data_IF_856891048428
#
_entry.id   IF_856891048428
#
_cell.length_a   1.000
_cell.length_b   1.000
_cell.length_c   1.000
_cell.angle_alpha   90.00
_cell.angle_beta   90.00
_cell.angle_gamma   90.00
#
_symmetry.space_group_name_H-M   'P 1'
#
loop_
_entity.id
_entity.type
_entity.pdbx_description
1 polymer ?
#
# COMPACT_ATOMS: atom_id res chain seq x y z
N UNK A 1 -0.97 -7.12 3.08
CA UNK A 1 -0.24 -6.36 3.35
C UNK A 1 -0.27 -4.93 4.20
N UNK A 2 -1.45 -5.09 4.77
CA UNK A 2 -1.43 -3.54 5.31
C UNK A 2 -1.79 -3.37 6.96
N UNK A 3 -2.00 -5.04 7.42
CA UNK A 3 -2.45 -5.46 8.67
C UNK A 3 -2.08 -4.44 10.03
N UNK A 4 -0.67 -4.85 9.93
CA UNK A 4 0.23 -4.66 10.76
C UNK A 4 1.47 -4.20 10.57
N UNK A 5 1.28 -3.40 8.76
CA UNK A 5 2.67 -2.86 8.29
C UNK A 5 4.35 -3.05 8.55
N UNK A 6 4.36 -4.47 8.55
CA UNK A 6 5.37 -5.45 8.71
C UNK A 6 5.50 -6.53 9.64
N UNK A 7 4.78 -6.55 10.39
CA UNK A 7 4.47 -7.63 11.55
C UNK A 7 3.98 -9.06 11.00
N UNK A 8 3.85 -10.10 11.79
CA UNK A 8 3.55 -11.52 11.51
C UNK A 8 2.71 -11.70 10.57
N UNK A 9 1.62 -10.67 10.16
CA UNK A 9 0.44 -10.88 9.40
C UNK A 9 1.07 -10.89 7.68
N UNK A 10 1.44 -9.63 7.39
CA UNK A 10 2.12 -9.14 6.53
C UNK A 10 3.60 -10.52 6.29
N UNK A 11 4.35 -10.52 6.92
CA UNK A 11 5.09 -11.90 7.23
C UNK A 11 4.55 -13.14 6.52
N UNK A 12 3.46 -13.62 7.06
CA UNK A 12 3.01 -14.57 6.33
C UNK A 12 2.20 -14.81 5.20
N UNK A 13 1.62 -13.23 4.67
CA UNK A 13 0.94 -13.32 3.17
C UNK A 13 1.97 -12.89 2.59
N UNK A 14 3.16 -12.34 2.99
CA UNK A 14 4.13 -12.31 1.67
C UNK A 14 4.93 -13.51 1.42
N UNK A 15 5.27 -14.39 2.30
CA UNK A 15 5.78 -15.84 2.19
C UNK A 15 4.52 -16.73 1.29
N UNK A 16 3.56 -16.55 1.59
CA UNK A 16 2.27 -17.13 0.60
C UNK A 16 2.78 -16.96 -0.45
N UNK A 17 2.93 -15.40 -0.73
CA UNK A 17 2.99 -14.84 -1.96
C UNK A 17 4.12 -15.90 -3.06
N UNK A 18 5.31 -16.06 -1.98
CA UNK A 18 6.58 -16.43 -2.58
C UNK A 18 6.18 -18.02 -2.86
N UNK A 19 5.71 -18.78 -2.04
CA UNK A 19 5.27 -20.06 -2.13
C UNK A 19 4.63 -20.64 -3.36
N UNK A 20 3.76 -18.91 -4.15
CA UNK A 20 2.69 -19.21 -4.89
C UNK A 20 3.61 -19.00 -6.23
N UNK A 21 4.85 -18.33 -6.24
CA UNK A 21 5.86 -18.14 -7.18
C UNK A 21 6.40 -19.65 -7.46
N UNK A 22 6.55 -20.42 -6.58
CA UNK A 22 7.30 -21.30 -6.73
C UNK A 22 6.61 -22.79 -6.99
N UNK A 23 4.86 -22.52 -6.94
CA UNK A 23 3.97 -23.28 -7.42
C UNK A 23 3.50 -22.72 -8.82
N UNK A 24 4.21 -22.17 -9.70
CA UNK A 24 4.07 -21.30 -10.80
C UNK A 24 2.94 -20.57 -10.93
N UNK A 25 2.19 -20.17 -10.22
CA UNK A 25 1.07 -19.33 -10.21
C UNK A 25 1.55 -17.82 -9.36
N UNK A 26 2.06 -16.80 -10.75
CA UNK A 26 2.17 -15.31 -9.89
C UNK A 26 1.89 -14.44 -9.92
N UNK A 27 0.52 -14.70 -9.56
CA UNK A 27 -1.05 -13.85 -9.60
C UNK A 27 -1.11 -13.05 -8.18
N UNK A 28 -1.05 -14.32 -6.78
CA UNK A 28 -1.27 -13.72 -5.62
C UNK A 28 0.36 -12.90 -5.23
N UNK A 29 1.43 -13.39 -5.54
CA UNK A 29 2.46 -12.26 -5.18
C UNK A 29 2.50 -10.92 -5.69
N UNK A 30 1.83 -10.88 -7.05
CA UNK A 30 1.58 -9.68 -7.48
C UNK A 30 0.66 -8.77 -6.53
N UNK A 31 -0.35 -9.42 -6.29
CA UNK A 31 -1.43 -8.75 -5.37
C UNK A 31 -0.72 -8.40 -3.99
N UNK A 32 0.05 -9.54 -3.47
CA UNK A 32 0.16 -9.28 -2.18
C UNK A 32 1.48 -7.92 -2.11
N UNK A 33 2.48 -7.57 -3.22
CA UNK A 33 3.08 -7.10 -3.78
C UNK A 33 2.51 -5.52 -3.79
N UNK A 34 1.41 -5.22 -4.87
CA UNK A 34 0.93 -4.31 -5.08
C UNK A 34 0.09 -3.65 -3.52
N UNK A 35 -0.46 -4.52 -2.96
CA UNK A 35 -1.62 -4.47 -1.80
C UNK A 35 -0.08 -4.07 -0.80
N UNK A 36 0.87 -4.31 -0.36
CA UNK A 36 1.87 -3.50 0.71
C UNK A 36 2.62 -2.05 0.14
N UNK A 37 2.32 -2.12 -1.18
CA UNK A 37 2.71 -0.29 -1.88
C UNK A 37 1.73 0.34 -1.15
N UNK A 38 0.53 -0.02 -1.31
CA UNK A 38 -0.54 1.11 -0.88
C UNK A 38 -0.58 2.28 0.67
N UNK A 39 -0.21 1.27 1.71
CA UNK A 39 -0.38 1.86 3.13
C UNK A 39 0.53 3.02 2.95
N UNK A 40 1.88 3.30 2.75
CA UNK A 40 2.64 4.60 2.84
C UNK A 40 2.40 5.27 1.86
N UNK A 41 1.89 5.09 0.13
CA UNK A 41 1.76 5.99 -0.86
C UNK A 41 0.00 6.31 0.03
N UNK A 42 -0.76 5.85 0.76
CA UNK A 42 -2.22 6.13 0.92
C UNK A 42 -2.13 7.45 1.82
N UNK A 43 -1.49 7.00 2.72
CA UNK A 43 -0.66 8.61 3.63
C UNK A 43 0.32 9.45 3.17
N UNK A 44 1.07 9.22 2.30
CA UNK A 44 1.44 10.33 1.75
C UNK A 44 0.45 10.88 0.85
N UNK A 45 -0.02 10.70 -0.04
CA UNK A 45 -1.47 11.23 -0.66
C UNK A 45 -2.19 12.11 0.72
N UNK A 46 -2.81 11.48 1.72
CA UNK A 46 -3.19 11.58 2.43
C UNK A 46 -2.72 12.93 2.88
N UNK A 47 -2.00 13.12 3.49
CA UNK A 47 -1.15 14.57 4.05
C UNK A 47 -1.19 15.05 2.94
N UNK A 48 -0.85 15.20 1.89
CA UNK A 48 -0.78 15.83 0.51
C UNK A 48 -1.97 16.73 0.26
N UNK A 49 -2.99 15.78 0.23
CA UNK A 49 -4.59 16.61 -0.11
C UNK A 49 -4.97 16.82 0.81
N UNK A 50 -5.36 16.26 2.53
CA UNK A 50 -5.88 16.73 3.56
C UNK A 50 -5.16 17.57 4.44
N UNK A 51 -3.90 18.29 4.20
CA UNK A 51 -3.22 18.96 5.24
C UNK A 51 -2.98 19.52 6.23
N UNK A 52 -4.90 20.15 6.37
CA UNK A 52 -5.52 20.86 7.45
C UNK A 52 -5.79 19.36 8.65
N UNK A 53 -5.71 18.30 8.06
CA UNK A 53 -6.12 17.28 9.41
C UNK A 53 -4.86 16.38 9.37
N UNK A 54 -3.60 16.39 9.35
CA UNK A 54 -2.25 16.20 9.96
C UNK A 54 -1.19 17.16 10.35
N UNK A 55 -0.33 16.49 11.37
CA UNK A 55 0.36 17.26 12.20
C UNK A 55 1.93 17.96 11.24
N UNK A 56 2.35 18.45 11.57
CA UNK A 56 3.79 19.10 11.00
C UNK A 56 4.66 17.40 10.74
N UNK A 57 4.68 16.67 11.46
CA UNK A 57 5.20 15.96 11.79
C UNK A 57 5.05 14.87 10.68
N UNK A 58 3.32 14.47 11.15
CA UNK A 58 2.94 13.74 9.74
C UNK A 58 3.03 14.11 8.43
N UNK A 59 3.22 15.48 7.80
CA UNK A 59 3.15 15.93 7.15
C UNK A 59 4.64 15.43 6.42
N UNK A 60 5.93 16.16 7.03
CA UNK A 60 7.00 15.24 7.23
C UNK A 60 7.05 14.16 7.08
N UNK A 61 6.60 13.35 7.45
CA UNK A 61 6.60 12.33 7.29
C UNK A 61 6.17 11.16 6.02
N UNK A 62 4.65 12.03 5.82
CA UNK A 62 3.95 11.87 4.50
C UNK A 62 4.86 12.00 3.15
N UNK A 63 5.85 13.16 3.33
CA UNK A 63 6.55 13.41 1.97
C UNK A 63 7.77 11.69 1.61
N UNK A 64 8.43 11.67 3.05
CA UNK A 64 9.42 10.47 2.69
C UNK A 64 8.24 9.35 2.73
N UNK A 65 7.18 9.15 2.68
CA UNK A 65 6.38 7.91 2.23
C UNK A 65 5.77 7.51 0.88
N UNK A 66 6.23 8.82 0.34
CA UNK A 66 5.78 8.78 -1.22
C UNK A 66 6.97 7.44 -1.78
N UNK A 67 8.49 7.68 -1.16
CA UNK A 67 9.78 7.01 -1.69
C UNK A 67 9.50 5.49 -1.16
N UNK A 68 9.22 5.53 0.32
CA UNK A 68 8.91 4.23 1.22
C UNK A 68 7.96 3.00 0.35
N UNK A 69 6.73 3.77 0.11
CA UNK A 69 5.75 3.18 -0.73
C UNK A 69 6.20 2.67 -2.19
N UNK A 70 6.87 3.61 -2.34
CA UNK A 70 7.23 3.10 -4.56
C UNK A 70 8.06 1.93 -4.01
N UNK A 71 8.81 1.58 -2.55
CA UNK A 71 9.62 0.27 -2.67
C UNK A 71 9.15 -0.25 -1.56
N UNK A 72 8.10 -0.50 -1.63
CA UNK A 72 7.71 -1.58 -1.10
C UNK A 72 7.30 -1.47 0.71
N UNK A 73 8.18 -0.62 1.40
CA UNK A 73 8.46 -0.22 2.65
C UNK A 73 7.28 -0.21 2.79
N UNK A 74 6.43 -0.72 4.02
CA UNK A 74 5.18 -0.39 4.23
C UNK A 74 5.29 0.00 6.08
N UNK A 75 6.27 -0.19 6.48
CA UNK A 75 6.24 0.32 8.09
C UNK A 75 6.67 1.97 7.95
N UNK A 76 6.18 2.91 6.82
CA UNK A 76 6.50 4.11 6.66
C UNK A 76 5.20 4.27 7.57
N UNK A 77 4.22 3.22 7.14
CA UNK A 77 2.69 4.17 7.78
C UNK A 77 2.46 3.16 9.47
N UNK A 78 3.72 3.36 10.45
CA UNK A 78 3.57 2.53 11.27
C UNK A 78 3.39 3.72 12.53
N UNK A 79 4.10 5.14 11.76
CA UNK A 79 3.59 6.21 13.06
C UNK A 79 2.22 6.73 12.88
N UNK A 80 1.84 7.00 11.60
CA UNK A 80 0.30 7.20 11.51
C UNK A 80 -0.67 6.03 12.01
N UNK A 81 -0.48 4.81 11.97
CA UNK A 81 -1.52 4.37 12.29
C UNK A 81 -1.45 3.98 14.05
N UNK A 82 0.47 4.12 14.67
CA UNK A 82 0.47 4.46 16.05
C UNK A 82 -0.74 5.38 16.72
N UNK A 83 -0.57 6.63 15.67
CA UNK A 83 -1.00 8.06 15.91
C UNK A 83 -3.04 7.97 16.12
N UNK A 84 -2.86 6.93 15.26
CA UNK A 84 -4.93 7.08 14.98
C UNK A 84 -5.29 5.35 14.49
N UNK A 85 -4.84 4.58 14.98
CA UNK A 85 -5.03 3.31 14.80
C UNK A 85 -6.74 3.11 14.49
N UNK A 86 -7.47 3.30 14.71
CA UNK A 86 -8.79 3.33 14.33
C UNK A 86 -9.42 3.66 12.95
N UNK A 87 -8.27 4.80 12.42
CA UNK A 87 -8.88 5.43 11.42
C UNK A 87 -8.03 5.02 10.25
N UNK A 88 -6.63 5.12 10.27
CA UNK A 88 -5.46 4.82 9.50
C UNK A 88 -5.94 2.93 9.05
N UNK A 89 -5.92 2.19 9.97
CA UNK A 89 -5.37 0.89 9.75
C UNK A 89 -6.67 0.16 8.83
N UNK A 90 -8.04 0.29 8.84
CA UNK A 90 -8.74 0.07 8.27
C UNK A 90 -8.69 1.06 7.09
N UNK A 91 -8.57 2.07 7.37
CA UNK A 91 -8.58 2.57 5.50
C UNK A 91 -7.78 1.59 4.25
N UNK A 92 -6.09 1.96 5.42
CA UNK A 92 -4.79 1.00 4.21
C UNK A 92 -5.21 -0.30 3.59
N UNK A 93 -6.40 -0.81 4.49
CA UNK A 93 -6.33 -2.33 4.58
C UNK A 93 -7.55 -2.50 3.55
N UNK A 94 -8.43 -1.74 2.94
CA UNK A 94 -9.42 -1.43 2.22
C UNK A 94 -8.81 -1.33 1.20
N UNK A 95 -7.87 -0.26 1.14
CA UNK A 95 -7.46 0.33 -0.67
C UNK A 95 -6.59 -1.06 -1.08
N UNK A 96 -6.07 -1.46 0.25
CA UNK A 96 -4.76 -2.63 -0.05
C UNK A 96 -5.23 -4.04 -0.96
N UNK A 97 -6.77 -4.22 -0.11
CA UNK A 97 -7.81 -5.21 -0.76
C UNK A 97 -7.98 -4.98 -1.90
N UNK A 98 -8.34 -3.52 -2.16
CA UNK A 98 -9.02 -3.16 -3.89
C UNK A 98 -7.41 -3.25 -4.77
N UNK A 99 -6.41 -2.53 -4.46
CA UNK A 99 -5.32 -3.18 -5.07
C UNK A 99 -4.96 -4.59 -5.12
N UNK A 100 -5.10 -5.43 -4.80
CA UNK A 100 -4.71 -6.69 -4.58
C UNK A 100 -5.78 -7.26 -5.82
N UNK A 101 -6.91 -7.12 -5.25
CA UNK A 101 -8.12 -7.47 -6.11
C UNK A 101 -7.85 -6.83 -7.66
N UNK A 102 -7.82 -5.75 -8.04
CA UNK A 102 -7.48 -5.25 -9.31
C UNK A 102 -6.08 -6.01 -9.89
N UNK A 103 -4.99 -6.08 -9.11
CA UNK A 103 -4.26 -6.58 -9.63
C UNK A 103 -4.34 -8.18 -10.31
N UNK A 104 -5.08 -8.87 -9.78
CA UNK A 104 -5.64 -10.08 -9.73
C UNK A 104 -6.37 -10.11 -10.53
N UNK A 105 -7.80 -9.25 -10.91
CA UNK A 105 -8.31 -9.53 -12.27
C UNK A 105 -7.73 -8.62 -13.39
N UNK A 106 -7.34 -7.97 -13.62
CA UNK A 106 -6.34 -7.11 -14.53
C UNK A 106 -4.70 -8.86 -15.37
N UNK A 107 -4.91 -9.57 -14.70
CA UNK A 107 -4.34 -10.93 -14.97
C UNK A 107 -2.77 -11.11 -14.66
N UNK A 108 -1.92 -9.52 -13.66
CA UNK A 108 -1.00 -9.34 -13.62
C UNK A 108 -0.11 -10.37 -12.51
N UNK A 109 0.61 -11.10 -13.06
CA UNK A 109 1.98 -12.15 -12.44
C UNK A 109 2.85 -10.97 -12.03
N UNK A 110 3.58 -11.54 -10.82
CA UNK A 110 5.00 -10.52 -10.53
C UNK A 110 5.82 -11.93 -10.14
N UNK A 111 6.84 -12.35 -11.20
CA UNK A 111 7.96 -13.24 -11.07
C UNK A 111 9.39 -12.94 -9.87
N UNK A 112 9.33 -11.57 -9.87
CA UNK A 112 10.53 -11.17 -8.99
C UNK A 112 9.52 -11.05 -7.61
N UNK A 113 10.42 -11.49 -6.57
CA UNK A 113 10.01 -11.68 -4.55
C UNK A 113 10.12 -10.40 -4.21
N UNK A 114 10.98 -9.93 -4.86
CA UNK A 114 10.42 -8.03 -4.08
C UNK A 114 11.55 -6.95 -4.49
N UNK A 115 10.86 -5.64 -4.40
CA UNK A 115 12.18 -4.51 -5.64
C UNK A 115 10.68 -3.58 -5.68
N UNK A 116 9.12 -3.25 -5.32
CA UNK A 116 8.87 -2.15 -5.44
C UNK A 116 8.90 -1.73 -6.79
N UNK A 117 9.14 -0.42 -6.81
CA UNK A 117 8.43 0.23 -8.36
C UNK A 117 9.70 -0.73 -9.43
N UNK A 118 10.62 -1.03 -8.77
CA UNK A 118 11.80 -1.72 -9.72
C UNK A 118 11.56 -3.00 -10.56
N UNK A 119 10.31 -4.03 -9.47
CA UNK A 119 9.80 -5.13 -10.51
C UNK A 119 8.78 -4.86 -11.12
N UNK A 120 8.32 -3.69 -11.11
CA UNK A 120 7.06 -3.00 -12.05
C UNK A 120 7.32 -3.23 -13.58
N UNK A 121 8.64 -3.16 -14.36
CA UNK A 121 8.83 -3.56 -15.64
C UNK A 121 9.24 -5.21 -15.79
N UNK A 122 8.62 -5.97 -14.60
CA UNK A 122 9.21 -7.18 -14.65
C UNK A 122 8.15 -8.06 -14.52
N UNK A 123 6.86 -7.66 -14.12
CA UNK A 123 5.26 -8.05 -13.94
C UNK A 123 4.94 -8.99 -15.89
N UNK A 124 4.43 -10.32 -15.45
CA UNK A 124 3.76 -10.36 -17.04
C UNK A 124 2.09 -9.61 -16.75
N UNK A 125 1.90 -9.89 -17.82
CA UNK A 125 0.27 -8.89 -18.49
C UNK A 125 1.10 -7.38 -18.48
N UNK A 126 -0.19 -6.97 -18.09
CA UNK A 126 0.07 -5.24 -17.75
C UNK A 126 0.88 -4.27 -16.97
N UNK A 127 1.90 -3.86 -17.22
CA UNK A 127 2.37 -3.14 -16.01
C UNK A 127 2.23 -1.45 -15.60
N UNK A 128 1.26 -0.92 -16.92
CA UNK A 128 0.54 0.27 -16.97
C UNK A 128 -0.89 -0.46 -15.83
N UNK A 129 -1.45 -1.21 -16.12
CA UNK A 129 -2.94 -1.81 -15.31
C UNK A 129 -2.25 -2.37 -13.85
N UNK A 130 -1.21 -2.77 -13.99
CA UNK A 130 -0.64 -3.03 -12.46
C UNK A 130 -0.41 -1.09 -11.40
N UNK A 131 0.71 -0.99 -12.19
CA UNK A 131 0.35 0.76 -11.47
C UNK A 131 -0.89 1.30 -11.02
N UNK A 132 -1.95 1.08 -12.17
CA UNK A 132 -3.22 1.55 -11.94
C UNK A 132 -3.93 0.86 -10.44
N UNK A 133 -4.17 -0.08 -10.56
CA UNK A 133 -4.18 -1.00 -9.46
C UNK A 133 -3.60 -0.39 -8.61
N UNK A 134 -2.63 0.04 -8.60
CA UNK A 134 -2.11 -0.08 -7.13
C UNK A 134 -2.71 1.93 -6.71
N UNK A 135 -2.22 2.75 -7.38
CA UNK A 135 -2.83 4.16 -7.29
C UNK A 135 -4.47 4.36 -7.19
N UNK A 136 -5.34 3.49 -7.40
CA UNK A 136 -6.17 3.58 -6.91
C UNK A 136 -6.90 2.83 -5.79
N UNK A 137 -5.56 1.79 -5.00
CA UNK A 137 -6.08 1.53 -3.94
C UNK A 137 -5.58 2.58 -2.73
N UNK A 138 -4.42 3.26 -3.25
CA UNK A 138 -3.63 4.40 -2.62
C UNK A 138 -4.52 5.79 -2.56
N UNK A 139 -5.09 5.90 -3.75
CA UNK A 139 -6.39 6.93 -3.52
C UNK A 139 -7.12 6.78 -2.76
N UNK A 140 -7.62 5.56 -3.16
CA UNK A 140 -8.88 4.99 -1.52
C UNK A 140 -8.56 4.95 -0.73
N UNK A 141 -7.71 4.37 0.02
CA UNK A 141 -7.05 4.90 1.32
C UNK A 141 -7.21 6.02 1.63
N UNK A 142 -6.26 7.18 0.86
CA UNK A 142 -5.96 8.32 0.83
C UNK A 142 -7.51 8.98 0.99
N UNK A 143 -8.91 9.11 0.59
CA UNK A 143 -10.11 9.23 0.50
C UNK A 143 -10.56 9.04 2.07
N UNK A 144 -10.14 7.44 2.26
CA UNK A 144 -11.13 7.06 3.54
C UNK A 144 -10.35 7.64 4.59
N UNK A 145 -8.83 8.17 4.83
CA UNK A 145 -8.71 8.82 5.73
C UNK A 145 -8.70 9.94 5.47
N UNK A 146 -8.49 10.77 4.76
CA UNK A 146 -8.51 12.47 4.68
C UNK A 146 -10.61 12.44 4.89
N UNK A 147 -11.26 11.99 4.53
CA UNK A 147 -13.02 12.16 4.78
C UNK A 147 -13.38 11.83 6.52
N UNK A 148 -12.75 10.47 6.74
CA UNK A 148 -12.23 10.06 8.69
C UNK A 148 -11.92 10.71 9.23
N UNK A 149 -10.86 11.82 8.83
CA UNK A 149 -9.82 12.38 9.86
C UNK A 149 -10.72 13.73 10.14
N UNK A 150 -10.32 14.61 11.64
CA UNK A 150 -11.60 15.48 11.36
C UNK A 150 -10.08 16.97 11.47
N UNK A 151 -10.70 17.75 11.38
CA UNK A 151 -9.69 18.86 11.03
C UNK A 151 -8.66 19.70 12.59
N UNK A 152 -7.81 19.57 12.36
CA UNK A 152 -6.76 19.54 13.93
C UNK A 152 -7.14 21.10 14.27
N UNK A 153 -7.93 20.91 15.64
CA UNK A 153 -7.78 22.47 16.13
C UNK A 153 -6.77 23.04 16.33
N UNK A 154 -6.40 24.24 15.65
CA UNK A 154 -5.53 25.34 15.61
C UNK A 154 -5.18 26.06 17.22
#
# INVERSE_FOLDING_TARGET
MAVDMGGPINKTAFTFGIAMIEAGNLGPHAAVMAGGMVPPLALALATTLFRNKFTKEEKDAGKTNYALGSFFITEGAIPFAAADPGRVIPSIIVGSAIAGALSLWFGVGLPAPHGGIFVIPTVEGSWLLYIVAILIGAIISALMIGFWKKPLQK
#
